data_IF_008274082339
#
_entry.id   IF_008274082339
#
_cell.length_a   1.000
_cell.length_b   1.000
_cell.length_c   1.000
_cell.angle_alpha   90.00
_cell.angle_beta   90.00
_cell.angle_gamma   90.00
#
_symmetry.space_group_name_H-M   'P 1'
#
loop_
_entity.id
_entity.type
_entity.pdbx_description
1 polymer ?
#
# COMPACT_ATOMS: atom_id res chain seq x y z
N UNK A 1 23.91 -0.68 -2.03
CA UNK A 1 23.15 -1.85 -1.48
C UNK A 1 22.34 -1.43 -0.27
N UNK A 2 23.00 -0.53 0.55
CA UNK A 2 22.21 -0.23 1.73
C UNK A 2 20.65 0.22 2.20
N UNK A 3 19.94 1.00 0.92
CA UNK A 3 19.02 1.22 0.44
C UNK A 3 17.71 0.36 0.73
N UNK A 4 18.33 -0.88 -0.19
CA UNK A 4 17.08 -1.99 -0.76
C UNK A 4 16.84 -2.94 0.77
N UNK A 5 18.57 -3.56 1.50
CA UNK A 5 18.31 -3.47 2.88
C UNK A 5 17.75 -3.06 3.63
N UNK A 6 17.73 -1.24 3.94
CA UNK A 6 16.79 -0.84 4.77
C UNK A 6 15.76 -0.61 4.77
N UNK A 7 14.79 -0.84 3.64
CA UNK A 7 13.75 -0.90 3.25
C UNK A 7 13.41 -2.13 3.41
N UNK A 8 13.63 -3.08 3.45
CA UNK A 8 13.37 -4.34 3.37
C UNK A 8 13.29 -4.82 5.15
N UNK A 9 13.94 -4.17 5.82
CA UNK A 9 13.75 -4.14 7.23
C UNK A 9 12.80 -3.22 7.88
N UNK A 10 12.78 -2.17 7.38
CA UNK A 10 11.47 -1.12 7.91
C UNK A 10 9.98 -2.03 7.64
N UNK A 11 10.05 -2.79 6.09
CA UNK A 11 8.75 -3.80 5.97
C UNK A 11 8.55 -4.61 6.95
N UNK A 12 9.30 -5.26 7.31
CA UNK A 12 9.62 -6.17 8.07
C UNK A 12 9.32 -5.94 9.87
N UNK A 13 9.44 -4.69 10.01
CA UNK A 13 9.51 -4.00 11.08
C UNK A 13 7.85 -3.76 11.43
N UNK A 14 7.41 -3.11 10.29
CA UNK A 14 6.31 -2.64 10.39
C UNK A 14 5.22 -3.70 10.43
N UNK A 15 5.36 -5.03 9.57
CA UNK A 15 4.50 -5.96 9.33
C UNK A 15 4.16 -7.03 11.03
N UNK A 16 5.58 -6.66 11.52
CA UNK A 16 5.59 -7.74 12.78
C UNK A 16 4.78 -6.41 13.98
N UNK A 17 5.06 -4.98 13.89
CA UNK A 17 3.93 -4.03 14.69
C UNK A 17 3.00 -4.80 14.25
N UNK A 18 2.11 -4.48 12.74
CA UNK A 18 0.68 -4.67 12.50
C UNK A 18 0.03 -5.97 13.53
N UNK A 19 0.89 -7.24 12.85
CA UNK A 19 0.40 -8.34 13.57
C UNK A 19 0.35 -8.42 15.38
N UNK A 20 1.37 -7.70 15.74
CA UNK A 20 1.02 -7.34 16.67
C UNK A 20 -0.07 -6.51 17.75
N UNK A 21 -0.10 -5.66 17.14
CA UNK A 21 -0.93 -4.45 17.22
C UNK A 21 -2.40 -4.52 17.38
N UNK A 22 -2.81 -5.24 15.82
CA UNK A 22 -3.91 -6.13 15.58
C UNK A 22 -4.54 -6.59 16.76
N UNK A 23 -4.53 -7.86 17.95
CA UNK A 23 -5.43 -7.99 18.74
C UNK A 23 -5.36 -7.17 19.38
N UNK A 24 -4.28 -5.87 19.93
CA UNK A 24 -4.59 -4.84 20.67
C UNK A 24 -6.08 -3.73 20.48
N UNK A 25 -6.02 -3.75 19.16
CA UNK A 25 -7.23 -2.67 18.49
C UNK A 25 -8.41 -3.64 18.26
N UNK A 26 -8.72 -4.76 18.02
CA UNK A 26 -9.60 -5.34 17.66
C UNK A 26 -10.22 -5.58 18.78
N UNK A 27 -9.46 -5.58 20.31
CA UNK A 27 -10.54 -5.62 21.32
C UNK A 27 -10.54 -4.38 22.30
N UNK A 28 -9.95 -3.25 21.51
CA UNK A 28 -10.31 -1.87 22.24
C UNK A 28 -11.71 -1.15 21.00
N UNK A 29 -11.69 -1.75 19.55
CA UNK A 29 -12.33 -0.83 19.17
C UNK A 29 -13.27 -2.32 18.37
N UNK A 30 -14.58 -1.94 18.81
CA UNK A 30 -16.03 -2.34 18.27
C UNK A 30 -16.87 -1.72 16.81
N UNK A 31 -16.25 -1.50 15.54
CA UNK A 31 -16.68 -1.33 14.67
C UNK A 31 -17.53 -2.78 13.97
N UNK A 32 -18.66 -1.49 13.91
CA UNK A 32 -20.26 -1.89 13.39
C UNK A 32 -20.07 -2.29 11.54
N UNK A 33 -20.85 -3.55 11.98
CA UNK A 33 -20.64 -4.24 10.38
C UNK A 33 -20.88 -3.68 9.22
N UNK A 34 -21.54 -2.76 9.23
CA UNK A 34 -21.86 -1.54 8.17
C UNK A 34 -20.52 -0.68 7.93
N UNK A 35 -19.64 -0.30 8.83
CA UNK A 35 -18.56 0.50 8.53
C UNK A 35 -17.54 -0.60 8.22
N UNK A 36 -17.39 -1.93 8.43
CA UNK A 36 -16.61 -2.87 8.14
C UNK A 36 -16.46 -2.96 6.77
N UNK A 37 -17.63 -3.35 6.29
CA UNK A 37 -18.23 -3.48 4.26
C UNK A 37 -17.73 -2.31 4.03
N UNK A 38 -17.92 -1.02 4.10
CA UNK A 38 -17.68 0.34 3.84
C UNK A 38 -16.14 0.32 3.63
N UNK A 39 -15.08 -0.30 4.66
CA UNK A 39 -14.02 0.27 4.81
C UNK A 39 -13.62 -1.04 3.84
N UNK A 40 -13.60 -2.43 3.71
CA UNK A 40 -13.62 -3.61 2.89
C UNK A 40 -14.11 -2.64 1.65
N UNK A 41 -14.46 -1.96 1.56
CA UNK A 41 -15.14 -1.80 -0.15
C UNK A 41 -14.12 -1.01 -0.52
N UNK A 42 -13.57 0.10 0.20
CA UNK A 42 -12.74 1.11 -0.04
C UNK A 42 -11.24 0.58 -0.25
N UNK A 43 -10.79 -0.50 0.70
CA UNK A 43 -9.62 -0.99 0.51
C UNK A 43 -9.61 -1.90 -0.80
N UNK A 44 -10.74 -2.08 -1.31
CA UNK A 44 -10.70 -2.86 -2.86
C UNK A 44 -10.83 -2.00 -3.90
N UNK A 45 -11.83 -1.00 -3.59
CA UNK A 45 -11.56 -0.08 -5.16
C UNK A 45 -10.02 0.28 -4.76
N UNK A 46 -9.43 0.94 -3.99
CA UNK A 46 -7.98 1.20 -3.66
C UNK A 46 -6.79 0.65 -4.34
N UNK A 47 -7.55 -0.73 -4.05
CA UNK A 47 -6.10 -1.89 -4.81
C UNK A 47 -6.34 -1.90 -6.54
N UNK A 48 -7.83 -2.27 -6.20
CA UNK A 48 -8.26 -2.26 -7.86
C UNK A 48 -8.11 -0.99 -8.95
N UNK A 49 -8.18 0.13 -8.09
CA UNK A 49 -7.75 1.44 -9.01
C UNK A 49 -6.30 1.78 -8.72
N UNK A 50 -5.27 0.90 -8.05
CA UNK A 50 -4.18 0.83 -8.17
C UNK A 50 -3.80 -0.28 -8.97
N UNK A 51 -4.11 -1.20 -8.93
CA UNK A 51 -3.84 -2.10 -10.24
C UNK A 51 -3.80 -1.71 -11.45
N UNK A 52 -5.12 -1.46 -12.13
CA UNK A 52 -5.09 0.04 -13.21
C UNK A 52 -4.34 1.10 -13.11
N UNK A 53 -3.90 1.69 -12.23
CA UNK A 53 -2.76 2.68 -12.43
C UNK A 53 -1.75 1.98 -12.96
N UNK A 54 -0.98 0.90 -12.16
CA UNK A 54 0.21 0.27 -12.72
C UNK A 54 -0.27 -0.38 -14.17
N UNK A 55 -1.30 -1.12 -14.05
CA UNK A 55 -1.14 -1.55 -15.68
C UNK A 55 -1.09 -0.16 -17.10
N UNK A 56 -2.04 0.72 -16.41
CA UNK A 56 -1.93 2.43 -17.22
C UNK A 56 -0.51 2.65 -17.42
N UNK A 57 0.00 2.71 -16.62
CA UNK A 57 1.56 3.09 -16.22
C UNK A 57 2.46 2.46 -16.46
N UNK A 58 2.18 1.09 -16.85
CA UNK A 58 3.25 0.05 -18.10
C UNK A 58 2.94 -0.11 -19.23
N UNK A 59 1.30 0.28 -19.74
CA UNK A 59 1.00 -0.20 -21.21
C UNK A 59 1.23 1.75 -21.50
N UNK A 60 0.94 2.78 -21.10
CA UNK A 60 0.90 3.89 -21.48
C UNK A 60 2.18 4.70 -20.92
N UNK A 61 2.60 4.51 -19.55
CA UNK A 61 3.80 5.09 -19.43
C UNK A 61 4.81 5.14 -20.52
N UNK A 62 4.97 3.90 -21.15
CA UNK A 62 6.09 4.05 -22.32
C UNK A 62 5.84 4.82 -23.52
N UNK A 63 4.80 5.27 -23.59
CA UNK A 63 4.28 6.26 -24.66
C UNK A 63 4.41 7.80 -24.14
N UNK A 64 4.85 8.38 -23.80
CA UNK A 64 5.22 10.08 -22.97
C UNK A 64 4.26 11.20 -23.28
N UNK A 65 3.18 10.17 -22.84
CA UNK A 65 1.58 11.09 -22.99
C UNK A 65 1.27 12.21 -21.07
N UNK A 66 2.48 11.89 -20.44
CA UNK A 66 2.52 12.76 -19.27
C UNK A 66 3.83 12.95 -18.95
N UNK A 67 4.02 14.18 -18.14
CA UNK A 67 5.39 14.92 -18.15
C UNK A 67 6.05 13.81 -16.78
N UNK A 68 7.52 13.38 -16.59
CA UNK A 68 7.51 12.65 -15.43
C UNK A 68 7.63 12.93 -14.42
N UNK A 69 7.86 13.99 -14.19
CA UNK A 69 7.72 15.21 -12.62
C UNK A 69 5.89 14.99 -12.34
N UNK A 70 4.56 14.92 -13.27
CA UNK A 70 3.49 14.85 -12.54
C UNK A 70 2.97 13.51 -12.18
N UNK A 71 3.40 12.47 -13.23
CA UNK A 71 3.43 10.56 -13.21
C UNK A 71 4.43 10.29 -11.67
N UNK A 72 5.54 11.12 -11.05
CA UNK A 72 6.27 10.35 -9.90
C UNK A 72 5.23 11.18 -8.85
N UNK A 73 4.33 11.89 -8.51
CA UNK A 73 3.76 12.42 -7.92
C UNK A 73 2.08 11.55 -7.71
N UNK A 74 1.84 11.26 -8.66
CA UNK A 74 0.73 10.21 -8.83
C UNK A 74 0.74 9.03 -8.20
N UNK A 75 2.44 8.84 -8.34
CA UNK A 75 2.71 7.05 -8.25
C UNK A 75 2.50 7.42 -6.69
N UNK A 76 3.37 8.19 -6.50
CA UNK A 76 3.63 8.76 -5.14
C UNK A 76 2.32 8.45 -3.77
N UNK A 77 1.43 9.29 -4.24
CA UNK A 77 0.20 9.58 -4.05
C UNK A 77 -0.62 8.08 -3.97
N UNK A 78 -0.72 7.59 -5.19
CA UNK A 78 -1.23 6.40 -5.11
C UNK A 78 -0.78 5.47 -4.16
N UNK A 79 0.88 4.56 -4.14
CA UNK A 79 1.47 4.34 -3.19
C UNK A 79 1.07 4.66 -1.68
N UNK A 80 0.99 5.69 -0.87
CA UNK A 80 0.57 6.48 -0.01
C UNK A 80 -0.62 5.94 0.37
N UNK A 81 -1.89 6.20 -0.35
CA UNK A 81 -2.85 5.56 -0.03
C UNK A 81 -3.26 3.91 -0.13
N UNK A 82 -2.08 3.07 -1.05
CA UNK A 82 -1.94 1.54 -0.50
C UNK A 82 -1.94 1.77 0.92
N UNK A 83 -0.66 2.04 1.35
CA UNK A 83 0.04 1.75 2.70
C UNK A 83 -1.20 2.21 3.86
N UNK A 84 -1.65 3.11 3.60
CA UNK A 84 -2.50 4.02 4.88
C UNK A 84 -3.90 3.09 4.65
N UNK A 85 -4.20 2.79 3.78
CA UNK A 85 -5.52 1.60 3.29
C UNK A 85 -5.24 0.10 4.09
N UNK A 86 -4.05 -0.11 3.57
CA UNK A 86 -3.39 -1.11 4.32
C UNK A 86 -3.40 -1.09 5.35
N UNK A 87 -2.46 -0.62 5.93
CA UNK A 87 -2.87 -0.50 7.59
C UNK A 87 -3.81 -0.23 8.25
N UNK A 88 -4.51 0.73 8.12
CA UNK A 88 -6.10 1.10 8.52
C UNK A 88 -6.88 -0.87 8.39
N UNK A 89 -6.38 -1.06 7.06
CA UNK A 89 -7.67 -2.79 7.26
C UNK A 89 -7.13 -3.88 7.88
N UNK A 90 -6.00 -3.85 8.11
CA UNK A 90 -4.88 -4.91 9.04
C UNK A 90 -5.30 -4.47 10.35
N UNK A 91 -5.68 -3.18 10.97
CA UNK A 91 -5.92 -2.97 11.95
C UNK A 91 -7.49 -2.99 12.21
N UNK A 92 -8.34 -2.71 11.66
CA UNK A 92 -10.05 -2.75 12.39
C UNK A 92 -10.40 -3.40 11.78
N UNK A 93 -10.06 -4.68 10.25
CA UNK A 93 -10.82 -5.23 9.84
C UNK A 93 -10.65 -6.87 10.38
N UNK A 94 -11.82 -7.02 11.53
CA UNK A 94 -11.99 -8.58 12.11
C UNK A 94 -12.10 -9.65 11.42
N UNK A 95 -12.63 -9.98 10.36
CA UNK A 95 -12.48 -10.97 9.87
C UNK A 95 -11.14 -11.26 8.98
N UNK A 96 -10.22 -12.33 9.79
CA UNK A 96 -8.97 -12.86 9.25
C UNK A 96 -9.03 -12.31 7.59
N UNK A 97 -9.43 -13.26 6.93
CA UNK A 97 -9.59 -12.69 5.03
C UNK A 97 -9.53 -11.66 4.65
N UNK A 98 -10.65 -10.80 5.26
CA UNK A 98 -10.51 -9.35 5.09
C UNK A 98 -9.08 -8.22 5.79
N UNK A 99 -8.69 -8.48 6.65
CA UNK A 99 -7.45 -8.13 7.23
C UNK A 99 -6.19 -8.97 6.45
N UNK A 100 -6.16 -10.24 5.60
CA UNK A 100 -5.07 -10.45 4.72
C UNK A 100 -5.26 -9.66 3.83
N UNK A 101 -6.01 -9.23 2.80
CA UNK A 101 -6.29 -8.31 1.63
C UNK A 101 -5.68 -7.06 1.97
N UNK A 102 -6.11 -6.64 3.09
CA UNK A 102 -5.23 -5.01 3.61
C UNK A 102 -3.91 -5.64 3.83
N UNK A 103 -3.27 -6.48 4.62
CA UNK A 103 -1.88 -6.74 4.37
C UNK A 103 -1.63 -7.11 3.28
N UNK A 104 -2.03 -7.47 1.83
CA UNK A 104 -2.08 -7.49 0.51
C UNK A 104 -1.60 -6.33 -0.04
N UNK A 105 -2.50 -5.88 0.17
CA UNK A 105 -2.53 -4.33 0.11
C UNK A 105 -1.45 -3.09 0.46
N UNK A 106 -1.12 -2.99 1.65
CA UNK A 106 -0.08 -3.04 2.53
C UNK A 106 1.04 -3.36 1.68
N UNK A 107 1.41 -4.56 1.28
CA UNK A 107 2.72 -4.85 0.56
C UNK A 107 2.99 -4.63 -0.96
N UNK A 108 1.67 -4.49 -1.81
CA UNK A 108 2.11 -4.07 -2.82
C UNK A 108 2.11 -2.64 -2.94
N UNK A 109 1.50 -1.75 -1.77
CA UNK A 109 1.99 -0.53 -1.77
C UNK A 109 3.50 -0.25 -1.16
N UNK A 110 3.98 -1.01 -0.44
CA UNK A 110 5.42 -1.66 -0.17
C UNK A 110 6.79 -1.11 -1.03
N UNK A 111 5.92 -2.38 -2.09
CA UNK A 111 6.87 -2.83 -3.12
C UNK A 111 6.76 -1.94 -4.28
N UNK A 112 5.46 -1.08 -4.46
CA UNK A 112 5.73 -0.44 -5.25
C UNK A 112 6.50 1.25 -4.78
N UNK A 113 6.42 1.47 -3.61
CA UNK A 113 7.28 2.44 -2.93
C UNK A 113 8.65 1.77 -2.96
N UNK A 114 9.55 0.83 -2.76
CA UNK A 114 10.46 0.27 -2.84
C UNK A 114 11.18 0.54 -4.36
N UNK A 115 10.15 0.16 -5.62
CA UNK A 115 10.63 0.37 -7.04
C UNK A 115 10.61 1.60 -7.16
N UNK A 116 9.65 2.94 -6.74
CA UNK A 116 10.02 4.31 -7.00
C UNK A 116 11.60 4.86 -6.20
N UNK A 117 11.63 4.12 -5.13
CA UNK A 117 12.91 4.88 -4.32
C UNK A 117 13.98 4.45 -5.28
N UNK A 118 14.23 2.77 -5.43
CA UNK A 118 15.34 2.68 -6.46
C UNK A 118 15.14 3.16 -7.83
N UNK A 119 13.93 3.66 -8.57
CA UNK A 119 13.92 4.18 -10.06
C UNK A 119 14.79 5.83 -9.88
N UNK A 120 14.57 6.40 -8.75
CA UNK A 120 15.34 7.70 -8.88
C UNK A 120 16.20 7.75 -8.14
N UNK A 121 16.46 6.48 -6.94
CA UNK A 121 18.19 6.90 -6.94
C UNK A 121 19.21 6.18 -7.77
N UNK A 122 18.81 4.97 -8.59
CA UNK A 122 19.39 5.43 -10.15
C UNK A 122 19.73 6.00 -11.10
N UNK A 123 18.66 7.31 -10.98
CA UNK A 123 18.28 8.24 -11.34
C UNK A 123 19.55 9.80 -11.53
N UNK A 124 19.42 9.28 -10.23
CA UNK A 124 20.73 10.63 -9.39
C UNK A 124 22.23 10.20 -9.11
N UNK A 125 22.61 8.62 -9.60
CA UNK A 125 24.01 8.45 -9.57
C UNK A 125 24.00 8.39 -11.01
#
# INVERSE_FOLDING_TARGET
MTIPLFLILVCALIVIGLNNLRPLTLKKWTISPSIETGMTLLICIVFVGFVFFLLYFLIFGLISWIPAKTAEKIWLIATILMLLSGMIGVLLLREKRKGNLSMICFLTGYLSLFFFIMGNYISEV
#
